data_IF_581143195870
#
_entry.id   IF_581143195870
#
_cell.length_a   1.000
_cell.length_b   1.000
_cell.length_c   1.000
_cell.angle_alpha   90.00
_cell.angle_beta   90.00
_cell.angle_gamma   90.00
#
_symmetry.space_group_name_H-M   'P 1'
#
loop_
_entity.id
_entity.type
_entity.pdbx_description
1 polymer ?
#
# COMPACT_ATOMS: atom_id res chain seq x y z
N UNK A 1 5.67 -8.03 21.88
CA UNK A 1 5.64 -7.83 20.41
C UNK A 1 5.39 -6.58 19.51
N UNK A 2 6.14 -6.00 18.60
CA UNK A 2 6.10 -5.11 18.35
C UNK A 2 4.78 -4.82 17.26
N UNK A 3 3.94 -3.51 17.08
CA UNK A 3 3.21 -3.65 16.33
C UNK A 3 3.84 -3.60 14.20
N UNK A 4 3.19 -4.05 14.00
CA UNK A 4 3.24 -3.73 12.09
C UNK A 4 3.19 -2.30 11.68
N UNK A 5 4.03 -1.16 11.08
CA UNK A 5 3.90 -0.18 10.58
C UNK A 5 3.26 -0.58 9.15
N UNK A 6 2.22 -0.16 9.43
CA UNK A 6 1.25 0.12 7.72
C UNK A 6 1.63 1.69 7.06
N UNK A 7 1.92 2.10 5.83
CA UNK A 7 1.80 2.93 5.30
C UNK A 7 0.74 2.99 4.00
N UNK A 8 -0.23 3.90 4.43
CA UNK A 8 -1.82 3.94 3.55
C UNK A 8 -1.45 5.21 2.77
N UNK A 9 -1.09 5.22 1.61
CA UNK A 9 -1.12 5.95 0.46
C UNK A 9 -2.23 6.35 -0.47
N UNK A 10 -3.16 7.69 0.14
CA UNK A 10 -4.05 7.80 -0.30
C UNK A 10 -4.75 9.45 -0.13
N UNK A 11 -5.02 10.08 -1.10
CA UNK A 11 -5.11 11.51 -1.18
C UNK A 11 -6.75 11.70 -0.60
N UNK A 12 -7.64 11.12 -0.34
CA UNK A 12 -8.75 11.22 -0.23
C UNK A 12 -9.26 11.06 1.71
N UNK A 13 -9.83 12.61 1.74
CA UNK A 13 -9.34 12.53 3.48
C UNK A 13 -9.68 11.78 3.84
N UNK A 14 -11.07 11.47 3.72
CA UNK A 14 -12.66 10.75 4.32
C UNK A 14 -12.21 9.41 4.41
N UNK A 15 -11.57 9.12 3.27
CA UNK A 15 -10.97 7.83 2.88
C UNK A 15 -10.01 7.00 3.52
N UNK A 16 -8.81 8.11 3.59
CA UNK A 16 -8.17 7.74 4.29
C UNK A 16 -8.25 7.56 5.76
N UNK A 17 -9.06 8.43 6.56
CA UNK A 17 -9.25 8.34 8.50
C UNK A 17 -10.12 6.93 8.31
N UNK A 18 -11.18 6.64 7.88
CA UNK A 18 -11.98 5.45 7.35
C UNK A 18 -10.95 4.40 7.44
N UNK A 19 -9.83 4.64 6.64
CA UNK A 19 -9.17 2.69 6.84
C UNK A 19 -8.20 3.13 7.84
N UNK A 20 -7.61 4.36 8.13
CA UNK A 20 -6.90 4.13 9.45
C UNK A 20 -7.46 3.69 10.59
N UNK A 21 -8.76 4.19 10.83
CA UNK A 21 -9.38 3.51 11.89
C UNK A 21 -9.47 2.15 12.44
N UNK A 22 -10.15 1.73 11.43
CA UNK A 22 -10.09 -0.12 10.90
C UNK A 22 -8.80 -0.51 11.04
N UNK A 23 -8.00 -0.19 9.98
CA UNK A 23 -6.20 -0.80 10.48
C UNK A 23 -5.95 -0.44 11.69
N UNK A 24 -6.20 0.51 12.55
CA UNK A 24 -6.00 0.60 13.70
C UNK A 24 -6.61 -0.04 14.89
N UNK A 25 -7.59 -0.84 14.28
CA UNK A 25 -8.53 -1.57 15.63
C UNK A 25 -8.33 -3.14 15.13
N UNK A 26 -7.68 -3.15 13.78
CA UNK A 26 -6.89 -4.06 14.00
C UNK A 26 -5.55 -4.36 14.40
N UNK A 27 -5.01 -3.90 15.28
CA UNK A 27 -3.70 -3.96 15.74
C UNK A 27 -2.91 -3.40 15.13
N UNK A 28 -2.83 -2.67 14.32
CA UNK A 28 -1.56 -1.99 13.58
C UNK A 28 -1.53 -0.33 14.11
N UNK A 29 -0.28 -0.44 13.60
CA UNK A 29 0.23 1.01 13.36
C UNK A 29 0.27 1.57 12.17
N UNK A 30 -0.13 2.99 11.90
CA UNK A 30 -0.81 3.46 10.49
C UNK A 30 -0.13 4.58 10.32
N UNK A 31 0.64 4.48 9.35
CA UNK A 31 1.32 6.25 8.91
C UNK A 31 0.62 6.83 7.40
N UNK A 32 0.57 8.17 7.54
CA UNK A 32 -0.36 8.15 5.99
C UNK A 32 0.90 8.97 5.00
N UNK A 33 0.12 8.71 3.71
CA UNK A 33 0.92 9.78 2.38
C UNK A 33 0.06 10.03 1.59
N UNK A 34 -0.34 11.57 1.15
CA UNK A 34 -1.26 12.01 -0.11
C UNK A 34 -1.13 11.72 -1.05
N UNK A 35 0.35 11.37 -1.39
CA UNK A 35 0.41 11.27 -3.14
C UNK A 35 1.78 10.33 -3.44
N UNK A 36 1.93 10.05 -4.82
CA UNK A 36 2.89 8.67 -4.72
C UNK A 36 4.37 9.34 -4.34
N UNK A 37 4.76 10.67 -4.38
CA UNK A 37 6.40 11.49 -3.98
C UNK A 37 6.29 11.08 -2.35
N UNK A 38 5.05 11.12 -1.74
CA UNK A 38 5.09 11.69 -0.05
C UNK A 38 5.57 10.21 -0.28
N UNK A 39 4.64 9.21 -0.43
CA UNK A 39 5.14 7.74 -0.16
C UNK A 39 6.36 7.18 -0.12
N UNK A 40 6.89 7.22 -1.17
CA UNK A 40 8.17 7.10 -1.68
C UNK A 40 9.43 7.47 -0.50
N UNK A 41 8.91 9.04 -0.03
CA UNK A 41 9.58 9.60 0.73
C UNK A 41 9.92 8.74 2.13
N UNK A 42 8.65 8.48 2.65
CA UNK A 42 7.97 7.72 3.64
C UNK A 42 8.68 6.57 3.51
N UNK A 43 8.38 4.99 2.72
CA UNK A 43 8.87 4.32 2.41
C UNK A 43 10.17 4.45 2.90
N UNK A 44 11.12 5.37 2.42
CA UNK A 44 12.62 5.38 2.99
C UNK A 44 12.64 6.04 4.34
N UNK A 45 12.45 6.85 4.66
CA UNK A 45 12.32 7.19 6.05
C UNK A 45 11.84 6.38 7.43
N UNK A 46 10.56 5.65 6.97
CA UNK A 46 10.25 4.94 7.96
C UNK A 46 9.98 3.09 7.83
N UNK A 47 10.78 2.84 6.56
CA UNK A 47 10.77 1.88 6.32
C UNK A 47 9.55 0.58 6.47
N UNK A 48 8.29 0.87 6.34
CA UNK A 48 7.04 0.34 7.05
C UNK A 48 7.03 -1.03 6.83
N UNK A 49 6.60 -1.70 7.15
CA UNK A 49 6.47 -3.15 6.96
C UNK A 49 5.40 -4.06 5.54
N UNK A 50 4.66 -3.24 5.30
CA UNK A 50 3.70 -2.71 4.16
C UNK A 50 3.43 -1.76 3.70
N UNK A 51 2.64 -1.51 2.51
CA UNK A 51 2.05 -0.09 1.83
C UNK A 51 0.75 -0.92 1.11
N UNK A 52 -0.11 0.30 1.20
CA UNK A 52 -1.24 0.11 0.97
C UNK A 52 -1.34 1.33 0.00
N UNK A 53 -1.29 0.97 -1.52
CA UNK A 53 -0.72 2.08 -2.23
C UNK A 53 -2.22 2.30 -3.24
N UNK A 54 -2.98 3.58 -3.12
CA UNK A 54 -3.95 3.67 -4.20
C UNK A 54 -3.20 4.29 -5.60
N UNK A 55 -3.63 3.89 -6.13
CA UNK A 55 -3.31 3.55 -7.48
C UNK A 55 -3.55 4.90 -8.32
N UNK A 56 -4.59 5.70 -7.74
CA UNK A 56 -5.01 6.87 -8.51
C UNK A 56 -4.73 8.21 -7.74
N UNK A 57 -3.23 8.45 -8.16
CA UNK A 57 -2.61 9.46 -6.90
C UNK A 57 -2.62 11.08 -7.13
N UNK A 58 -2.82 11.87 -6.92
CA UNK A 58 -1.98 13.31 -7.63
C UNK A 58 -0.34 13.27 -7.71
N UNK A 59 0.15 14.40 -7.87
CA UNK A 59 1.46 14.53 -8.43
C UNK A 59 2.35 13.53 -8.62
N UNK A 60 2.44 12.21 -8.22
CA UNK A 60 3.04 11.24 -8.59
C UNK A 60 2.10 9.82 -8.67
N UNK A 61 1.28 9.25 -9.60
CA UNK A 61 -0.13 8.47 -9.23
C UNK A 61 1.31 6.72 -8.70
N UNK A 62 0.29 5.87 -8.24
CA UNK A 62 1.05 4.82 -7.85
C UNK A 62 1.46 3.70 -8.09
N UNK A 63 1.29 3.72 -9.75
CA UNK A 63 2.27 2.85 -10.66
C UNK A 63 3.35 3.36 -10.69
N UNK A 64 3.65 4.52 -10.92
CA UNK A 64 4.75 5.33 -10.79
C UNK A 64 5.76 4.87 -10.12
N UNK A 65 5.03 5.87 -8.83
CA UNK A 65 5.72 5.14 -7.16
C UNK A 65 6.24 3.88 -7.08
N UNK A 66 5.12 2.96 -7.63
CA UNK A 66 5.67 1.27 -7.21
C UNK A 66 6.96 0.97 -8.23
N UNK A 67 6.96 1.42 -9.43
CA UNK A 67 8.16 1.49 -10.37
C UNK A 67 9.30 1.97 -9.95
N UNK A 68 9.06 3.18 -9.21
CA UNK A 68 10.59 3.93 -8.49
C UNK A 68 10.95 2.89 -7.56
N UNK A 69 10.19 2.51 -6.55
CA UNK A 69 10.09 1.62 -5.37
C UNK A 69 10.60 0.34 -6.24
N UNK A 70 10.40 -0.20 -6.96
CA UNK A 70 10.96 -1.46 -7.48
C UNK A 70 12.25 -1.75 -7.94
N UNK A 71 13.10 -0.32 -8.32
CA UNK A 71 14.17 0.10 -8.73
C UNK A 71 15.27 0.57 -7.31
N UNK A 72 14.56 0.79 -6.46
CA UNK A 72 15.24 1.67 -5.51
C UNK A 72 15.57 0.51 -4.41
N UNK A 73 17.46 0.47 -4.22
CA UNK A 73 17.57 -0.73 -3.27
C UNK A 73 17.13 -0.68 -1.94
N UNK A 74 17.29 0.50 -1.70
CA UNK A 74 16.65 0.69 0.08
C UNK A 74 15.04 0.64 0.45
N UNK A 75 14.42 0.52 -0.71
CA UNK A 75 12.70 0.12 -0.35
C UNK A 75 12.03 -1.03 -1.15
N UNK A 76 12.44 -1.71 -2.50
CA UNK A 76 12.11 -2.73 -3.17
C UNK A 76 11.50 -3.85 -2.36
N UNK A 77 12.35 -3.77 -1.09
CA UNK A 77 11.82 -5.17 -0.46
C UNK A 77 10.73 -4.77 0.64
N UNK A 78 10.26 -3.65 0.24
CA UNK A 78 9.19 -3.55 0.95
C UNK A 78 7.73 -4.06 0.34
N UNK A 79 6.71 -4.94 0.49
CA UNK A 79 5.82 -5.25 0.23
C UNK A 79 4.43 -4.44 -0.28
N UNK A 80 3.83 -3.86 -1.07
CA UNK A 80 3.13 -3.14 -1.60
C UNK A 80 2.33 -3.55 -2.34
N UNK A 81 0.75 -3.44 -1.47
CA UNK A 81 -0.35 -3.83 -1.90
C UNK A 81 -1.20 -2.54 -2.88
N UNK A 82 -1.63 -3.15 -4.00
CA UNK A 82 -1.93 -1.49 -5.06
C UNK A 82 -3.53 -1.78 -4.94
N UNK A 83 -4.15 -0.78 -4.58
CA UNK A 83 -5.28 -0.61 -4.25
C UNK A 83 -6.05 0.38 -5.16
N UNK A 84 -7.07 -0.17 -6.25
CA UNK A 84 -7.33 0.00 -7.55
C UNK A 84 -8.93 0.32 -7.73
N UNK A 85 -9.61 1.00 -8.78
CA UNK A 85 -11.06 1.27 -8.70
C UNK A 85 -11.50 0.38 -9.83
N UNK A 86 -10.30 -0.50 -10.21
CA UNK A 86 -10.51 -1.60 -11.04
C UNK A 86 -10.10 -2.87 -11.20
N UNK A 87 -10.96 -3.60 -11.28
CA UNK A 87 -11.05 -5.58 -11.20
C UNK A 87 -10.72 -6.12 -12.25
N UNK A 88 -10.45 -5.36 -13.60
CA UNK A 88 -10.21 -6.09 -14.82
C UNK A 88 -8.43 -7.26 -14.47
N UNK A 89 -8.19 -8.50 -14.95
CA UNK A 89 -7.06 -8.95 -15.08
C UNK A 89 -6.10 -8.29 -16.02
N UNK A 90 -6.14 -7.38 -16.13
CA UNK A 90 -5.40 -6.32 -16.69
C UNK A 90 -4.81 -5.18 -15.91
N UNK A 91 -5.47 -5.00 -14.98
CA UNK A 91 -4.96 -4.40 -14.03
C UNK A 91 -4.28 -5.16 -12.89
N UNK A 92 -4.78 -6.35 -12.34
CA UNK A 92 -4.14 -6.87 -11.82
C UNK A 92 -2.89 -7.57 -11.97
N UNK A 93 -2.58 -7.61 -13.76
CA UNK A 93 -1.43 -7.99 -14.56
C UNK A 93 -0.26 -6.90 -14.07
N UNK A 94 -0.59 -5.73 -14.33
CA UNK A 94 -0.09 -4.48 -14.63
C UNK A 94 0.82 -3.93 -12.95
N UNK A 95 -0.73 -4.45 -12.18
CA UNK A 95 0.02 -4.44 -10.46
C UNK A 95 1.13 -4.98 -10.15
N UNK A 96 1.06 -6.45 -10.37
CA UNK A 96 2.34 -7.28 -10.46
C UNK A 96 3.26 -6.94 -10.58
N UNK A 97 3.35 -6.40 -12.38
CA UNK A 97 4.31 -6.16 -12.86
C UNK A 97 4.98 -4.68 -12.90
N UNK A 98 4.34 -4.46 -11.68
CA UNK A 98 4.91 -2.58 -11.44
C UNK A 98 5.82 -2.99 -9.92
N UNK A 99 5.21 -4.28 -9.83
CA UNK A 99 6.49 -4.52 -8.37
C UNK A 99 5.25 -5.03 -7.21
N UNK A 100 4.09 -5.07 -7.04
CA UNK A 100 3.37 -4.75 -5.99
C UNK A 100 3.05 -6.32 -5.63
N UNK A 101 2.88 -6.88 -4.26
CA UNK A 101 2.73 -8.31 -4.19
C UNK A 101 1.53 -8.60 -3.85
N UNK A 102 0.69 -8.26 -4.19
CA UNK A 102 -0.89 -8.00 -4.11
C UNK A 102 -1.79 -6.96 -4.87
N UNK A 103 -3.10 -6.97 -4.99
CA UNK A 103 -3.32 -6.08 -5.36
C UNK A 103 -5.40 -6.30 -4.59
N UNK A 104 -6.18 -4.73 -4.16
CA UNK A 104 -7.69 -4.93 -3.39
C UNK A 104 -7.94 -3.92 -4.53
N UNK A 105 -9.87 -4.21 -4.72
CA UNK A 105 -10.22 -3.31 -5.72
C UNK A 105 -11.20 -2.87 -4.84
N UNK A 106 -11.28 -1.34 -4.70
CA UNK A 106 -12.10 -0.44 -4.20
C UNK A 106 -13.39 -0.36 -4.65
N UNK A 107 -14.50 -0.46 -3.85
CA UNK A 107 -14.62 -0.59 -2.66
C UNK A 107 -14.04 -1.47 -1.94
N UNK A 108 -13.16 -1.39 -0.51
CA UNK A 108 -12.28 -2.33 -0.29
C UNK A 108 -13.06 -3.24 0.53
N UNK A 109 -13.23 -4.61 0.57
CA UNK A 109 -13.21 -5.67 1.54
C UNK A 109 -12.57 -5.72 2.40
N UNK A 110 -12.48 -5.38 3.67
CA UNK A 110 -11.52 -5.06 4.86
C UNK A 110 -11.27 -6.08 5.08
N UNK A 111 -12.10 -7.02 5.09
CA UNK A 111 -11.74 -8.65 6.10
C UNK A 111 -10.76 -9.07 4.74
N UNK A 112 -10.69 -8.98 3.36
CA UNK A 112 -10.48 -9.83 2.66
C UNK A 112 -8.89 -8.97 2.83
N UNK A 113 -8.88 -7.48 2.56
CA UNK A 113 -7.60 -6.73 3.12
C UNK A 113 -6.99 -7.00 3.78
N UNK A 114 -7.10 -7.53 4.85
CA UNK A 114 -6.55 -7.92 6.22
C UNK A 114 -5.96 -9.33 6.04
N UNK A 115 -6.62 -10.14 5.14
CA UNK A 115 -5.77 -11.60 5.10
C UNK A 115 -5.02 -11.34 4.14
N UNK A 116 -4.94 -10.17 3.04
CA UNK A 116 -4.01 -9.62 1.88
C UNK A 116 -2.77 -9.46 3.15
N UNK A 117 -2.97 -8.40 3.94
CA UNK A 117 -1.44 -8.11 4.68
C UNK A 117 -0.92 -8.73 5.22
N UNK A 118 -1.68 -9.96 5.99
CA UNK A 118 -1.19 -10.98 6.84
C UNK A 118 -0.32 -11.56 5.68
N UNK A 119 -0.60 -12.04 4.72
CA UNK A 119 -0.23 -12.87 3.60
C UNK A 119 1.47 -12.37 2.80
N UNK A 120 1.19 -10.63 3.18
CA UNK A 120 2.31 -10.23 2.40
C UNK A 120 3.75 -9.90 3.61
N UNK A 121 2.74 -9.48 5.31
CA UNK A 121 3.91 -9.77 6.16
C UNK A 121 4.72 -10.50 6.28
N UNK A 122 3.89 -12.02 6.28
CA UNK A 122 4.31 -13.69 6.48
C UNK A 122 5.58 -13.38 5.00
N UNK A 123 5.21 -13.29 4.08
CA UNK A 123 5.96 -13.82 3.19
C UNK A 123 7.51 -12.73 3.08
N UNK A 124 7.41 -11.87 3.53
CA UNK A 124 8.58 -10.82 4.03
C UNK A 124 9.48 -11.28 5.31
N UNK A 125 8.99 -11.81 6.21
CA UNK A 125 9.81 -12.06 6.87
C UNK A 125 11.16 -13.31 6.65
#
# INVERSE_FOLDING_TARGET
MSEQLILLVEDNEVNRDMLVRRLERAGHRVSTAGDGEAALQNMRALQPAVVLMDMNLPVKDGWSACEEAAGDASIKHIPIIALTAHAMAEDKHRALEAGCCDYATKPVNFPELLEKIATCLDASR
#
